data_IF_554101568487
#
_entry.id   IF_554101568487
#
_cell.length_a   1.000
_cell.length_b   1.000
_cell.length_c   1.000
_cell.angle_alpha   90.00
_cell.angle_beta   90.00
_cell.angle_gamma   90.00
#
_symmetry.space_group_name_H-M   'P 1'
#
loop_
_entity.id
_entity.type
_entity.pdbx_description
1 polymer ?
#
# COMPACT_ATOMS: atom_id res chain seq x y z
N UNK A 1 -13.89 -11.59 -9.47
CA UNK A 1 -13.87 -11.12 -8.12
C UNK A 1 -12.54 -10.81 -7.60
N UNK A 2 -13.04 -9.17 -7.30
CA UNK A 2 -11.58 -8.43 -6.66
C UNK A 2 -11.16 -9.46 -5.33
N UNK A 3 -9.44 -9.91 -5.03
CA UNK A 3 -9.40 -10.35 -3.98
C UNK A 3 -8.26 -9.63 -3.43
N UNK A 4 -8.01 -7.56 -4.11
CA UNK A 4 -7.57 -6.78 -3.83
C UNK A 4 -6.39 -6.58 -4.44
N UNK A 5 -5.27 -7.65 -4.75
CA UNK A 5 -3.99 -7.76 -5.57
C UNK A 5 -3.74 -6.58 -6.76
N UNK A 6 -2.86 -6.41 -5.79
CA UNK A 6 -2.27 -4.65 -6.81
C UNK A 6 -0.66 -5.21 -7.92
N UNK A 7 0.11 -6.05 -7.01
CA UNK A 7 0.82 -7.10 -7.46
C UNK A 7 1.39 -7.85 -7.10
N UNK A 8 1.79 -9.30 -8.33
CA UNK A 8 1.97 -10.16 -7.96
C UNK A 8 3.25 -10.71 -9.10
N UNK A 9 3.95 -11.42 -8.34
CA UNK A 9 5.02 -12.31 -9.22
C UNK A 9 5.71 -13.51 -8.83
N UNK A 10 5.87 -14.29 -9.44
CA UNK A 10 6.65 -15.88 -8.45
C UNK A 10 6.25 -15.75 -7.00
N UNK A 11 7.36 -14.97 -6.72
CA UNK A 11 7.86 -14.82 -5.27
C UNK A 11 7.00 -13.93 -4.42
N UNK A 12 6.77 -12.60 -4.79
CA UNK A 12 6.08 -11.55 -4.44
C UNK A 12 4.60 -11.05 -4.62
N UNK A 13 4.06 -10.58 -3.43
CA UNK A 13 2.58 -9.97 -3.54
C UNK A 13 1.94 -9.24 -2.47
N UNK A 14 1.50 -8.10 -3.31
CA UNK A 14 0.96 -7.33 -2.23
C UNK A 14 -0.48 -6.89 -2.76
N UNK A 15 -1.12 -6.82 -1.27
CA UNK A 15 -2.63 -6.92 -1.81
C UNK A 15 -3.38 -5.80 -0.99
N UNK A 16 -4.23 -4.85 -0.95
CA UNK A 16 -5.23 -4.01 -0.71
C UNK A 16 -6.09 -4.06 -0.66
N UNK A 17 -7.12 -3.68 0.33
CA UNK A 17 -8.41 -3.84 0.40
C UNK A 17 -9.10 -3.25 1.31
N UNK A 18 -10.20 -2.19 0.95
CA UNK A 18 -11.25 -1.52 1.91
C UNK A 18 -11.81 -2.54 2.42
N UNK A 19 -12.16 -2.12 3.82
CA UNK A 19 -12.90 -3.03 4.97
C UNK A 19 -14.30 -2.82 4.89
N UNK A 20 -14.25 -1.34 5.66
CA UNK A 20 -15.16 -0.57 5.92
C UNK A 20 -15.30 0.85 6.08
N UNK A 21 -15.72 1.87 6.00
CA UNK A 21 -15.66 3.27 6.32
C UNK A 21 -16.29 4.06 7.13
N UNK A 22 -15.68 4.57 8.67
CA UNK A 22 -16.34 4.96 9.40
C UNK A 22 -15.81 6.30 10.42
N UNK A 23 -16.85 7.12 10.11
CA UNK A 23 -16.23 8.35 10.71
C UNK A 23 -15.45 9.36 9.90
N UNK A 24 -14.89 9.04 8.76
CA UNK A 24 -14.03 9.90 7.91
C UNK A 24 -12.85 9.02 7.58
N UNK A 25 -12.88 7.60 8.46
CA UNK A 25 -11.75 6.76 8.08
C UNK A 25 -11.70 5.76 7.60
N UNK A 26 -10.84 5.45 7.11
CA UNK A 26 -11.11 3.81 6.17
C UNK A 26 -10.35 2.91 6.63
N UNK A 27 -10.48 1.65 6.96
CA UNK A 27 -9.59 0.95 7.16
C UNK A 27 -9.42 -0.30 6.19
N UNK A 28 -7.94 -0.77 5.59
CA UNK A 28 -8.01 -1.23 4.59
C UNK A 28 -6.87 -2.32 5.35
N UNK A 29 -7.34 -3.80 4.66
CA UNK A 29 -6.74 -4.70 5.07
C UNK A 29 -5.30 -4.74 4.09
N UNK A 30 -3.74 -4.78 4.43
CA UNK A 30 -2.95 -4.77 3.63
C UNK A 30 -1.64 -6.49 4.03
N UNK A 31 -1.71 -6.53 2.68
CA UNK A 31 -1.14 -7.92 3.35
C UNK A 31 0.14 -8.05 1.72
N UNK A 32 0.99 -8.58 2.46
CA UNK A 32 2.34 -8.88 1.96
C UNK A 32 3.08 -10.13 1.63
N UNK A 33 3.72 -10.96 1.03
CA UNK A 33 4.17 -12.26 0.92
C UNK A 33 5.47 -11.87 -0.09
N UNK A 34 6.82 -12.35 0.24
CA UNK A 34 7.80 -11.99 0.12
C UNK A 34 9.13 -13.40 0.35
N UNK A 35 9.76 -13.38 -0.38
CA UNK A 35 10.64 -14.60 -0.12
C UNK A 35 10.59 -15.65 0.98
N UNK A 36 9.35 -15.64 0.95
CA UNK A 36 8.90 -16.86 2.41
C UNK A 36 8.19 -16.57 3.33
N UNK A 37 8.36 -15.08 2.86
CA UNK A 37 7.77 -14.40 4.22
C UNK A 37 6.33 -13.29 4.13
N UNK A 38 5.42 -13.57 5.23
CA UNK A 38 4.43 -13.16 4.85
C UNK A 38 3.35 -12.23 5.96
N UNK A 39 2.97 -11.37 5.98
CA UNK A 39 1.97 -10.89 7.12
C UNK A 39 1.06 -9.93 6.27
N UNK A 40 0.13 -9.88 7.09
CA UNK A 40 -1.39 -8.64 6.87
C UNK A 40 -1.48 -7.86 8.28
N UNK A 41 -1.92 -7.02 7.68
CA UNK A 41 -2.54 -6.02 9.08
C UNK A 41 -3.48 -5.02 8.60
N UNK A 42 -4.05 -4.50 9.56
CA UNK A 42 -5.30 -3.08 8.63
C UNK A 42 -4.45 -1.90 9.13
N UNK A 43 -4.52 -0.91 8.18
CA UNK A 43 -4.25 0.21 8.03
C UNK A 43 -5.40 1.07 8.06
N UNK A 44 -5.75 2.16 9.01
CA UNK A 44 -6.42 2.52 9.16
C UNK A 44 -5.92 4.34 8.53
N UNK A 45 -6.94 4.91 7.73
CA UNK A 45 -6.55 6.17 7.05
C UNK A 45 -7.83 6.75 6.76
N UNK A 46 -7.25 8.11 7.10
CA UNK A 46 -8.35 9.46 6.93
C UNK A 46 -8.68 9.35 5.33
N UNK A 47 -9.80 9.90 4.95
CA UNK A 47 -10.35 10.31 3.96
C UNK A 47 -9.77 11.32 3.32
N UNK A 48 -9.39 12.35 4.00
CA UNK A 48 -8.40 13.59 3.92
C UNK A 48 -6.93 13.04 3.07
N UNK A 49 -6.01 12.10 3.63
CA UNK A 49 -5.12 11.87 3.43
C UNK A 49 -5.36 10.61 1.95
N UNK A 50 -6.21 9.85 2.00
CA UNK A 50 -6.61 9.13 0.87
C UNK A 50 -6.19 10.46 0.18
N UNK A 51 -7.05 11.39 -0.37
CA UNK A 51 -7.40 12.18 -1.30
C UNK A 51 -5.34 13.03 -1.40
N UNK A 52 -4.69 12.96 -0.82
CA UNK A 52 -3.48 13.51 -0.75
C UNK A 52 -2.85 12.58 -1.61
N UNK A 53 -3.16 11.42 -0.95
CA UNK A 53 -2.35 10.08 -1.34
C UNK A 53 -2.38 10.15 -2.94
N UNK A 54 -3.58 10.03 -3.24
CA UNK A 54 -4.24 9.98 -5.19
C UNK A 54 -3.75 11.10 -5.74
N UNK A 55 -3.55 11.88 -4.74
CA UNK A 55 -2.87 12.86 -5.75
C UNK A 55 -1.31 13.05 -6.06
N UNK A 56 -0.57 12.41 -5.03
CA UNK A 56 0.77 11.84 -4.79
C UNK A 56 1.57 10.63 -6.21
N UNK A 57 0.45 10.03 -5.81
CA UNK A 57 0.06 9.24 -6.87
C UNK A 57 -0.03 9.36 -8.37
N UNK A 58 -0.87 10.50 -8.36
CA UNK A 58 -0.85 10.26 -9.98
C UNK A 58 -0.41 11.36 -10.63
N UNK A 59 0.61 12.20 -10.08
CA UNK A 59 1.83 12.88 -9.92
C UNK A 59 3.39 12.43 -10.44
N UNK A 60 3.33 11.07 -9.34
CA UNK A 60 4.41 10.10 -9.87
C UNK A 60 4.35 9.65 -11.12
N UNK A 61 2.79 8.72 -11.77
CA UNK A 61 2.94 8.40 -12.77
C UNK A 61 3.25 9.02 -14.54
N UNK A 62 2.91 10.62 -13.87
CA UNK A 62 3.05 11.35 -14.87
C UNK A 62 4.23 11.44 -15.12
N UNK A 63 5.48 12.06 -13.65
CA UNK A 63 6.72 11.76 -13.93
C UNK A 63 7.79 11.09 -13.93
N UNK A 64 7.24 10.10 -13.37
CA UNK A 64 8.13 8.36 -13.55
C UNK A 64 9.19 8.95 -12.86
N UNK A 65 8.77 9.69 -11.38
CA UNK A 65 9.78 9.18 -10.79
C UNK A 65 8.82 10.20 -9.01
N UNK A 66 9.64 10.19 -8.21
CA UNK A 66 9.35 10.34 -7.00
C UNK A 66 9.21 8.75 -6.04
N UNK A 67 8.55 9.12 -5.06
CA UNK A 67 8.20 8.49 -3.72
C UNK A 67 6.73 9.11 -3.28
N UNK A 68 6.12 7.85 -2.58
CA UNK A 68 4.76 7.99 -1.50
C UNK A 68 4.74 7.11 -0.58
N UNK A 69 4.82 7.34 0.84
CA UNK A 69 4.64 6.70 1.93
C UNK A 69 3.21 7.13 2.46
N UNK A 70 2.37 5.60 2.66
CA UNK A 70 1.36 5.39 2.91
C UNK A 70 1.52 5.17 4.69
N UNK A 71 1.05 5.63 5.78
CA UNK A 71 0.71 5.25 7.16
C UNK A 71 -0.42 4.77 7.58
N UNK A 72 -0.15 3.65 8.36
CA UNK A 72 -1.60 3.47 9.53
C UNK A 72 -1.54 4.78 10.70
N UNK A 73 -2.70 5.41 10.60
CA UNK A 73 -3.04 6.47 11.74
C UNK A 73 -2.75 5.69 13.02
N UNK A 74 -2.97 4.69 13.12
CA UNK A 74 -2.72 3.70 14.48
C UNK A 74 -1.80 3.30 15.22
N UNK A 75 -0.77 3.08 14.24
CA UNK A 75 0.29 2.16 14.62
C UNK A 75 1.96 2.37 13.85
N UNK A 76 2.63 1.87 13.44
CA UNK A 76 4.05 1.80 13.13
C UNK A 76 4.16 1.66 11.69
N UNK A 77 2.94 0.80 11.52
CA UNK A 77 2.78 0.48 9.65
C UNK A 77 3.33 1.06 8.96
N UNK A 78 3.59 1.09 7.67
CA UNK A 78 3.68 1.85 6.57
C UNK A 78 4.06 1.39 5.39
N UNK A 79 3.70 2.04 4.20
CA UNK A 79 4.29 1.26 2.58
C UNK A 79 4.76 2.85 2.23
N UNK A 80 5.80 2.37 1.76
CA UNK A 80 6.85 3.39 0.93
C UNK A 80 7.40 2.89 -0.65
N UNK A 81 6.46 3.63 -1.68
CA UNK A 81 6.45 2.92 -2.89
C UNK A 81 7.44 4.08 -3.61
N UNK A 82 8.52 3.92 -4.33
CA UNK A 82 9.47 4.50 -4.98
C UNK A 82 10.12 4.15 -6.09
N UNK A 83 10.03 5.42 -6.95
CA UNK A 83 11.27 5.26 -8.15
C UNK A 83 12.94 5.03 -7.65
N UNK A 84 13.35 3.82 -7.36
CA UNK A 84 14.85 4.00 -7.27
C UNK A 84 15.47 4.95 -8.62
N UNK A 85 14.94 4.56 -9.67
CA UNK A 85 15.70 5.07 -10.60
C UNK A 85 14.39 5.45 -12.09
N UNK A 86 14.41 5.46 -13.57
CA UNK A 86 13.51 5.60 -13.97
C UNK A 86 12.88 4.14 -14.49
N UNK A 87 13.73 3.12 -14.20
CA UNK A 87 13.65 1.67 -15.02
C UNK A 87 13.27 0.88 -13.41
N UNK A 88 13.12 1.15 -12.43
CA UNK A 88 13.63 0.57 -11.24
C UNK A 88 12.68 1.24 -10.02
N UNK A 89 11.68 0.36 -9.57
CA UNK A 89 10.74 0.88 -9.06
C UNK A 89 10.08 -0.14 -7.53
N UNK A 90 10.55 0.41 -6.25
CA UNK A 90 10.63 -0.49 -5.24
C UNK A 90 9.70 -0.37 -4.34
N UNK A 91 8.83 -1.39 -3.36
CA UNK A 91 7.99 -1.31 -2.29
C UNK A 91 8.61 -1.52 -0.95
N UNK A 92 8.78 -0.80 0.37
CA UNK A 92 9.07 -1.20 1.16
C UNK A 92 8.42 -0.70 2.25
N UNK A 93 8.46 -1.24 3.58
CA UNK A 93 7.56 -0.96 4.34
C UNK A 93 7.62 -1.88 5.89
N UNK A 94 6.12 -1.70 6.71
CA UNK A 94 6.04 -2.56 7.83
C UNK A 94 4.97 -2.87 8.08
N UNK A 95 4.67 -4.26 8.06
CA UNK A 95 3.19 -5.08 8.35
C UNK A 95 3.22 -5.10 9.95
N UNK A 96 2.21 -4.63 10.48
CA UNK A 96 2.23 -4.70 12.15
C UNK A 96 2.33 -3.56 12.37
N UNK A 97 2.32 -3.37 13.90
CA UNK A 97 2.66 -1.62 14.26
C UNK A 97 3.42 -2.54 16.01
N UNK A 98 4.23 -1.82 16.39
CA UNK A 98 5.04 -2.03 17.54
C UNK A 98 4.73 -2.38 18.66
N UNK A 99 3.33 -2.45 18.70
CA UNK A 99 2.43 -2.95 20.21
C UNK A 99 2.14 -4.53 19.98
N UNK A 100 2.22 -4.86 18.36
CA UNK A 100 2.21 -6.32 18.00
C UNK A 100 3.41 -7.33 18.45
N UNK A 101 3.00 -8.39 18.55
CA UNK A 101 4.37 -9.44 19.08
C UNK A 101 4.95 -9.56 17.36
N UNK A 102 4.25 -9.82 16.66
CA UNK A 102 4.99 -10.23 15.17
C UNK A 102 4.82 -8.54 14.39
N UNK A 103 6.47 -8.87 14.12
CA UNK A 103 6.20 -7.28 12.86
C UNK A 103 7.09 -7.69 11.39
N UNK A 104 6.95 -7.73 10.79
CA UNK A 104 7.24 -8.13 9.08
C UNK A 104 7.95 -6.39 8.83
N UNK A 105 8.97 -6.67 8.40
CA UNK A 105 9.99 -5.87 7.61
C UNK A 105 9.93 -6.24 6.51
N UNK A 106 9.96 -5.26 5.10
CA UNK A 106 10.22 -6.23 3.77
C UNK A 106 10.72 -4.88 3.25
N UNK A 107 11.56 -5.44 1.79
CA UNK A 107 11.46 -4.77 0.87
C UNK A 107 11.14 -5.37 -0.51
N UNK A 108 10.63 -5.28 -1.84
CA UNK A 108 10.84 -5.89 -3.02
C UNK A 108 10.80 -4.86 -3.79
N UNK A 109 11.28 -5.02 -5.31
CA UNK A 109 10.91 -4.64 -6.45
C UNK A 109 9.99 -5.18 -6.85
N UNK A 110 9.15 -4.02 -7.19
CA UNK A 110 7.91 -3.73 -8.27
C UNK A 110 8.09 -3.29 -9.43
N UNK A 111 6.80 -3.19 -10.45
CA UNK A 111 7.19 -2.42 -11.28
C UNK A 111 5.88 -1.12 -10.99
N UNK A 112 6.28 -0.01 -11.62
CA UNK A 112 5.64 1.04 -11.63
C UNK A 112 3.53 1.24 -11.69
N UNK A 113 3.58 -0.11 -12.87
CA UNK A 113 1.93 -0.22 -12.79
C UNK A 113 1.30 -0.57 -11.57
N UNK A 114 1.88 -0.70 -10.46
CA UNK A 114 1.36 -0.88 -8.76
C UNK A 114 0.59 0.30 -8.46
N UNK A 115 0.93 1.22 -8.92
CA UNK A 115 0.72 2.79 -8.76
C UNK A 115 -1.14 3.04 -9.00
N UNK A 116 -0.97 2.13 -10.11
CA UNK A 116 -2.66 2.12 -10.89
C UNK A 116 -3.56 1.05 -9.99
N UNK A 117 -3.08 0.20 -10.01
CA UNK A 117 -4.05 -0.57 -8.67
C UNK A 117 -3.71 -0.11 -7.68
N UNK A 118 -2.97 0.71 -7.25
CA UNK A 118 -2.88 1.31 -6.11
C UNK A 118 -3.87 1.93 -5.49
N UNK A 119 -4.01 3.18 -6.27
CA UNK A 119 -4.86 4.43 -6.56
C UNK A 119 -6.10 3.81 -6.93
N UNK A 120 -6.65 3.21 -7.33
CA UNK A 120 -7.87 2.17 -7.60
C UNK A 120 -8.33 1.55 -6.19
N UNK A 121 -7.68 1.03 -5.47
CA UNK A 121 -7.73 0.13 -4.45
C UNK A 121 -8.28 1.41 -3.17
N UNK A 122 -7.60 2.41 -3.14
CA UNK A 122 -7.26 3.79 -2.18
C UNK A 122 -8.80 4.23 -2.35
N UNK A 123 -9.43 4.17 -3.46
CA UNK A 123 -10.26 5.49 -3.74
C UNK A 123 -12.17 3.69 -3.84
N UNK A 124 -11.71 2.94 -4.22
CA UNK A 124 -12.96 2.13 -4.02
C UNK A 124 -13.18 2.14 -2.84
N UNK A 125 -13.25 2.27 -1.62
CA UNK A 125 -13.86 2.32 -0.89
C UNK A 125 -15.28 3.00 -0.38
N UNK A 126 -15.42 3.91 -1.84
CA UNK A 126 -16.52 4.74 -1.93
C UNK A 126 -17.85 3.67 -2.55
N UNK A 127 -17.38 2.35 -2.57
CA UNK A 127 -18.39 1.56 -3.45
C UNK A 127 -18.99 0.62 -2.53
N UNK A 128 -18.12 0.79 -1.05
CA UNK A 128 -18.66 -0.38 -0.20
C UNK A 128 -19.96 -0.13 0.21
#
# INVERSE_FOLDING_TARGET
>A
MDNGIIYQNNTNMISIQSLYCIGGYVTYEVAISTDGFSGRCNFCISEDNIKDYVEVINNMIKSLSGEIEIHDCESDAYLKLYFEDTMNFCVLGQIGGSYEDNTLKFKLKADQTILYGLKEKLVGYKFL
#
